data_IF_925355131970
#
_entry.id   IF_925355131970
#
_cell.length_a   1.000
_cell.length_b   1.000
_cell.length_c   1.000
_cell.angle_alpha   90.00
_cell.angle_beta   90.00
_cell.angle_gamma   90.00
#
_symmetry.space_group_name_H-M   'P 1'
#
loop_
_entity.id
_entity.type
_entity.pdbx_description
1 polymer ?
#
# COMPACT_ATOMS: atom_id res chain seq x y z
N UNK A 1 9.76 -12.42 -2.46
CA UNK A 1 10.19 -12.52 -1.19
C UNK A 1 9.66 -13.62 -0.35
N UNK A 2 8.25 -12.84 0.54
CA UNK A 2 7.71 -13.93 1.64
C UNK A 2 7.70 -14.99 1.50
N UNK A 3 7.03 -15.79 -0.23
CA UNK A 3 6.82 -17.00 -0.38
C UNK A 3 7.88 -17.57 -0.38
N UNK A 4 8.80 -16.93 -0.76
CA UNK A 4 10.35 -17.89 -0.40
C UNK A 4 10.47 -18.13 1.22
N UNK A 5 10.71 -17.09 1.81
CA UNK A 5 10.44 -17.35 3.60
C UNK A 5 9.46 -17.90 4.10
N UNK A 6 8.31 -18.26 3.72
CA UNK A 6 7.90 -19.13 4.28
C UNK A 6 7.89 -20.69 3.78
N UNK A 7 8.83 -20.70 2.41
CA UNK A 7 8.86 -21.96 1.82
C UNK A 7 9.89 -22.60 2.96
N UNK A 8 11.14 -21.57 3.30
CA UNK A 8 12.57 -21.97 4.01
C UNK A 8 11.52 -21.97 5.95
N UNK A 9 10.68 -21.92 6.43
CA UNK A 9 10.05 -21.40 7.78
C UNK A 9 10.70 -20.60 8.42
N UNK A 10 11.18 -19.26 7.81
CA UNK A 10 11.77 -18.89 8.24
C UNK A 10 11.50 -17.86 9.51
N UNK A 11 10.00 -17.30 9.02
CA UNK A 11 9.06 -16.66 10.10
C UNK A 11 9.19 -17.39 11.58
N UNK A 12 9.18 -18.87 11.38
CA UNK A 12 8.75 -19.53 12.70
C UNK A 12 10.21 -19.56 13.19
N UNK A 13 11.08 -20.27 12.61
CA UNK A 13 12.78 -19.84 13.02
C UNK A 13 13.31 -18.50 13.75
N UNK A 14 12.67 -17.41 13.16
CA UNK A 14 12.70 -16.17 14.08
C UNK A 14 11.88 -16.14 15.33
N UNK A 15 10.74 -16.56 15.33
CA UNK A 15 9.98 -16.20 16.38
C UNK A 15 8.81 -15.38 16.18
N UNK A 16 8.86 -14.77 14.45
CA UNK A 16 8.32 -13.90 13.96
C UNK A 16 6.76 -14.18 13.18
N UNK A 17 5.82 -13.20 13.72
CA UNK A 17 4.36 -13.63 12.83
C UNK A 17 4.68 -13.26 11.32
N UNK A 18 4.06 -13.97 10.63
CA UNK A 18 4.27 -13.79 9.13
C UNK A 18 3.29 -12.59 9.22
N UNK A 19 4.40 -11.18 8.49
CA UNK A 19 3.86 -10.07 8.03
C UNK A 19 2.76 -9.91 7.19
N UNK A 20 0.93 -9.50 7.77
CA UNK A 20 0.18 -9.47 6.61
C UNK A 20 0.43 -8.13 5.53
N UNK A 21 0.71 -9.21 4.10
CA UNK A 21 1.00 -8.22 3.23
C UNK A 21 -0.52 -7.34 2.65
N UNK A 22 -1.45 -7.82 3.11
CA UNK A 22 -2.49 -6.59 2.81
C UNK A 22 -2.04 -5.22 3.87
N UNK A 23 -1.18 -5.03 4.70
CA UNK A 23 -1.22 -4.04 5.46
C UNK A 23 -0.22 -3.22 5.18
N UNK A 24 0.41 -3.75 3.74
CA UNK A 24 1.59 -2.69 2.99
C UNK A 24 1.08 -2.78 1.65
N UNK A 25 -0.54 -2.89 1.38
CA UNK A 25 -0.86 -2.66 0.02
C UNK A 25 -1.22 -1.26 -0.24
N UNK A 26 -0.83 -0.49 0.80
CA UNK A 26 -1.30 1.31 0.87
C UNK A 26 0.44 1.89 0.58
N UNK A 27 1.16 1.04 0.70
CA UNK A 27 2.65 1.31 0.25
C UNK A 27 2.87 0.99 -1.19
N UNK A 28 2.57 -0.20 -1.57
CA UNK A 28 2.30 -0.60 -3.01
C UNK A 28 1.42 0.30 -4.09
N UNK A 29 0.55 0.78 -3.66
CA UNK A 29 -0.58 1.61 -4.04
C UNK A 29 0.23 2.99 -4.28
N UNK A 30 0.92 3.26 -3.33
CA UNK A 30 2.10 4.45 -3.58
C UNK A 30 2.96 4.43 -4.49
N UNK A 31 3.77 3.16 -4.67
CA UNK A 31 4.86 3.17 -5.96
C UNK A 31 4.01 2.89 -6.78
N UNK A 32 3.22 1.93 -7.21
CA UNK A 32 2.45 1.85 -8.64
C UNK A 32 2.40 2.86 -9.42
N UNK A 33 1.50 4.14 -8.41
CA UNK A 33 1.22 5.24 -9.32
C UNK A 33 2.41 6.18 -9.07
N UNK A 34 3.42 6.03 -8.13
CA UNK A 34 4.75 7.09 -8.15
C UNK A 34 6.13 6.47 -9.33
N UNK A 35 5.24 5.20 -9.88
CA UNK A 35 6.58 5.01 -11.21
C UNK A 35 6.22 5.02 -12.60
N UNK A 36 4.90 5.25 -12.42
CA UNK A 36 4.31 5.63 -13.70
C UNK A 36 4.22 4.37 -14.23
N UNK A 37 3.45 3.28 -13.36
CA UNK A 37 3.41 2.15 -13.90
C UNK A 37 1.90 2.14 -14.87
N UNK A 38 2.00 1.14 -16.32
CA UNK A 38 0.65 1.01 -16.86
C UNK A 38 -0.34 0.42 -15.40
N UNK A 39 -1.74 1.00 -15.23
CA UNK A 39 -2.58 0.63 -14.10
C UNK A 39 -3.23 -0.52 -14.92
N UNK A 40 -2.68 -1.62 -14.88
CA UNK A 40 -3.20 -3.04 -15.70
C UNK A 40 -4.39 -3.62 -14.43
N UNK A 41 -5.27 -4.11 -14.74
CA UNK A 41 -6.43 -4.66 -14.11
C UNK A 41 -5.90 -5.21 -12.29
N UNK A 42 -4.91 -5.59 -12.03
CA UNK A 42 -4.31 -6.09 -11.50
C UNK A 42 -3.48 -4.81 -10.18
N UNK A 43 -2.80 -4.16 -10.53
CA UNK A 43 -2.47 -2.89 -10.27
C UNK A 43 -3.39 -1.82 -9.70
N UNK A 44 -4.75 -1.99 -10.62
CA UNK A 44 -6.18 -0.91 -10.39
C UNK A 44 -6.57 -1.52 -9.34
N UNK A 45 -6.79 -3.42 -8.99
CA UNK A 45 -7.74 -3.78 -7.94
C UNK A 45 -6.38 -3.13 -6.43
N UNK A 46 -4.92 -3.74 -6.62
CA UNK A 46 -4.57 -3.63 -5.54
C UNK A 46 -4.58 -1.94 -5.13
N UNK A 47 -4.23 -0.82 -5.76
CA UNK A 47 -4.59 0.38 -5.37
C UNK A 47 -5.57 1.28 -4.91
N UNK A 48 -7.20 0.60 -5.75
CA UNK A 48 -8.35 0.90 -4.95
C UNK A 48 -8.55 0.01 -3.96
N UNK A 49 -7.97 -1.20 -3.26
CA UNK A 49 -7.90 -1.97 -1.84
C UNK A 49 -6.87 -1.25 -1.02
N UNK A 50 -5.49 -0.66 -1.37
CA UNK A 50 -4.94 0.23 -0.71
C UNK A 50 -5.99 1.88 -0.35
N UNK A 51 -6.49 2.74 -1.17
CA UNK A 51 -7.23 3.46 -1.14
C UNK A 51 -8.18 3.18 -0.27
N UNK A 52 -9.02 2.31 -0.15
CA UNK A 52 -10.29 2.13 0.73
C UNK A 52 -9.73 1.79 2.55
N UNK A 53 -8.16 0.98 2.48
CA UNK A 53 -7.80 0.91 3.62
C UNK A 53 -7.14 2.34 4.27
N UNK A 54 -6.59 3.13 3.10
CA UNK A 54 -6.38 4.89 3.74
C UNK A 54 -7.43 5.43 4.05
N UNK A 55 -8.93 5.34 3.54
CA UNK A 55 -9.82 6.36 3.67
C UNK A 55 -10.77 5.33 5.27
N UNK A 56 -10.24 4.52 5.25
CA UNK A 56 -11.06 3.49 6.68
C UNK A 56 -9.89 4.31 7.83
N UNK A 57 -9.06 4.89 7.24
CA UNK A 57 -8.22 5.88 8.50
C UNK A 57 -7.10 4.42 8.97
N UNK A 58 -7.00 4.08 8.33
CA UNK A 58 -6.19 2.54 8.37
C UNK A 58 -4.77 2.51 7.45
N UNK A 59 -4.47 3.87 6.86
CA UNK A 59 -3.26 4.34 6.34
C UNK A 59 -2.12 4.21 7.26
N UNK A 60 -0.78 3.78 6.85
CA UNK A 60 0.45 3.97 8.12
C UNK A 60 0.55 5.51 8.13
N UNK A 61 1.18 6.24 9.61
CA UNK A 61 1.60 7.26 10.17
C UNK A 61 2.34 7.55 8.99
N UNK A 62 3.13 7.20 8.18
CA UNK A 62 3.98 8.11 7.04
C UNK A 62 3.17 8.34 6.11
N UNK A 63 2.38 7.49 5.47
CA UNK A 63 1.15 8.04 4.91
C UNK A 63 0.29 8.94 4.71
N UNK A 64 -0.11 8.95 6.37
CA UNK A 64 -0.79 9.86 6.22
C UNK A 64 -0.06 10.94 6.71
N UNK A 65 1.01 11.67 7.01
CA UNK A 65 1.74 12.71 6.82
C UNK A 65 2.07 12.97 5.80
N UNK A 66 2.00 12.04 4.72
CA UNK A 66 2.49 12.59 3.05
C UNK A 66 0.63 13.54 2.43
N UNK A 67 0.01 12.79 2.78
CA UNK A 67 -1.49 13.03 2.46
C UNK A 67 -1.96 14.72 2.57
N UNK A 68 -1.57 15.06 4.15
CA UNK A 68 -1.71 16.02 4.91
C UNK A 68 -0.60 17.09 4.21
N UNK A 69 0.84 16.86 4.37
CA UNK A 69 1.42 17.44 3.69
C UNK A 69 0.84 18.07 1.91
N UNK A 70 0.57 17.24 1.26
CA UNK A 70 0.00 17.31 0.21
C UNK A 70 -0.86 18.20 0.39
N UNK A 71 -2.12 18.53 1.56
CA UNK A 71 -3.21 19.05 1.19
C UNK A 71 -4.34 18.34 0.82
N UNK A 72 -4.31 17.34 0.58
CA UNK A 72 -5.12 16.01 0.23
C UNK A 72 -6.71 15.52 1.46
N UNK A 73 -7.43 15.26 0.65
CA UNK A 73 -8.37 14.62 1.97
C UNK A 73 -8.35 13.25 1.39
N UNK A 74 -7.81 12.53 2.78
CA UNK A 74 -7.67 11.45 2.52
C UNK A 74 -8.87 10.07 2.66
N UNK A 75 -10.02 10.98 2.89
CA UNK A 75 -11.55 10.04 2.68
C UNK A 75 -12.04 10.11 1.01
N UNK A 76 -11.14 11.69 0.26
CA UNK A 76 -11.50 11.49 -1.57
C UNK A 76 -10.35 10.89 -2.00
N UNK A 77 -9.54 10.72 -1.72
CA UNK A 77 -8.52 10.49 -2.81
C UNK A 77 -8.23 9.02 -3.08
N UNK A 78 -8.37 9.84 -4.84
CA UNK A 78 -8.01 8.97 -5.67
C UNK A 78 -6.76 8.30 -6.54
N UNK A 79 -7.02 7.48 -6.99
CA UNK A 79 -5.91 7.07 -7.78
C UNK A 79 -5.02 7.76 -8.09
N UNK A 80 -5.75 8.69 -9.49
CA UNK A 80 -4.77 10.01 -10.41
C UNK A 80 -4.17 10.41 -9.21
N UNK A 81 -4.98 10.98 -8.01
CA UNK A 81 -3.88 11.70 -7.08
C UNK A 81 -2.66 11.51 -6.70
N UNK A 82 -2.59 10.21 -6.88
CA UNK A 82 -1.05 9.79 -6.51
C UNK A 82 0.24 10.08 -7.58
N UNK A 83 -0.45 9.78 -8.85
CA UNK A 83 -0.05 10.45 -9.99
C UNK A 83 0.48 11.75 -10.81
N UNK A 84 -0.24 12.53 -9.95
CA UNK A 84 -0.20 13.83 -10.54
C UNK A 84 0.15 14.99 -8.80
N UNK A 85 1.54 14.63 -8.64
CA UNK A 85 2.45 15.94 -7.89
C UNK A 85 3.61 16.37 -8.33
#
# INVERSE_FOLDING_TARGET
LCVHMRKHNWFAEQGMQEPKLMELIDLVALGTVADVVPLDENNRILVHQGLQRIRAGKARPGIQALIEVAKRDARRLVASDFGFA
#
